data_IF_114775734240
#
_entry.id   IF_114775734240
#
_cell.length_a   1.000
_cell.length_b   1.000
_cell.length_c   1.000
_cell.angle_alpha   90.00
_cell.angle_beta   90.00
_cell.angle_gamma   90.00
#
_symmetry.space_group_name_H-M   'P 1'
#
loop_
_entity.id
_entity.type
_entity.pdbx_description
1 polymer ?
#
# COMPACT_ATOMS: atom_id res chain seq x y z
N UNK A 1 -14.62 -35.82 10.94
CA UNK A 1 -13.72 -34.75 11.93
C UNK A 1 -12.62 -34.67 11.74
N UNK A 2 -11.64 -36.01 11.36
CA UNK A 2 -10.16 -35.90 11.45
C UNK A 2 -9.42 -35.63 10.06
N UNK A 3 -10.35 -35.40 9.00
CA UNK A 3 -10.12 -34.85 7.75
C UNK A 3 -10.20 -33.16 7.63
N UNK A 4 -11.29 -33.20 8.16
CA UNK A 4 -11.13 -31.82 8.43
C UNK A 4 -10.57 -30.97 9.28
N UNK A 5 -9.68 -31.75 10.71
CA UNK A 5 -8.73 -30.77 11.50
C UNK A 5 -7.53 -31.44 10.37
N UNK A 6 -6.73 -32.17 9.40
CA UNK A 6 -5.85 -32.59 9.10
C UNK A 6 -5.52 -31.50 7.46
N UNK A 7 -7.04 -31.31 6.98
CA UNK A 7 -7.08 -30.31 6.20
C UNK A 7 -7.12 -28.69 6.88
N UNK A 8 -7.26 -28.50 7.49
CA UNK A 8 -6.98 -26.76 8.79
C UNK A 8 -5.39 -27.24 9.05
N UNK A 9 -4.74 -27.88 9.48
CA UNK A 9 -3.70 -28.42 9.28
C UNK A 9 -2.59 -28.02 8.19
N UNK A 10 -3.06 -28.53 7.31
CA UNK A 10 -2.57 -28.29 5.91
C UNK A 10 -2.51 -27.20 5.43
N UNK A 11 -2.98 -26.56 5.41
CA UNK A 11 -3.65 -25.19 5.31
C UNK A 11 -2.99 -23.69 5.80
N UNK A 12 -2.85 -24.40 7.68
CA UNK A 12 -1.65 -23.68 8.44
C UNK A 12 -0.21 -23.72 8.00
N UNK A 13 0.36 -24.82 7.53
CA UNK A 13 1.24 -25.02 6.66
C UNK A 13 1.72 -24.14 5.36
N UNK A 14 0.26 -24.10 4.67
CA UNK A 14 0.68 -23.60 2.92
C UNK A 14 1.37 -22.58 3.07
N UNK A 15 2.87 -22.08 2.57
CA UNK A 15 3.21 -20.26 2.55
C UNK A 15 2.27 -19.95 2.55
N UNK A 16 1.89 -18.69 3.59
CA UNK A 16 0.73 -17.96 3.03
C UNK A 16 1.22 -16.69 2.62
N UNK A 17 2.22 -16.50 1.72
CA UNK A 17 2.78 -15.57 1.25
C UNK A 17 1.14 -14.79 0.04
N UNK A 18 1.21 -13.63 0.49
CA UNK A 18 0.57 -12.59 -0.90
C UNK A 18 1.06 -12.01 -1.89
N UNK A 19 0.67 -12.48 -2.75
CA UNK A 19 1.01 -11.07 -3.94
C UNK A 19 0.88 -10.66 -4.55
N UNK A 20 0.63 -9.09 -4.87
CA UNK A 20 0.36 -7.89 -5.72
C UNK A 20 1.21 -7.54 -6.89
N UNK A 21 0.78 -7.81 -7.86
CA UNK A 21 1.58 -6.99 -8.87
C UNK A 21 0.95 -6.23 -9.83
N UNK A 22 0.90 -5.01 -9.81
CA UNK A 22 0.33 -3.90 -10.93
C UNK A 22 0.83 -3.06 -11.49
N UNK A 23 0.55 -2.34 -12.65
CA UNK A 23 1.67 -1.48 -13.64
C UNK A 23 0.47 -0.50 -14.53
N UNK A 24 1.19 0.61 -14.28
CA UNK A 24 0.04 1.07 -15.54
C UNK A 24 0.53 2.07 -16.11
N UNK A 25 0.60 2.37 -17.59
CA UNK A 25 1.05 3.67 -18.47
C UNK A 25 0.39 4.69 -17.77
N UNK A 26 1.52 5.98 -17.87
CA UNK A 26 1.35 7.81 -17.43
C UNK A 26 1.70 8.15 -18.78
N UNK A 27 0.72 9.07 -18.78
CA UNK A 27 0.82 9.92 -19.83
C UNK A 27 2.08 11.44 -19.55
N UNK A 28 2.96 11.01 -18.83
CA UNK A 28 3.97 12.26 -18.42
C UNK A 28 5.34 12.00 -18.69
N UNK A 29 6.29 12.38 -18.26
CA UNK A 29 7.83 12.27 -18.37
C UNK A 29 8.36 11.27 -17.31
N UNK A 30 9.17 10.69 -17.13
CA UNK A 30 10.33 10.25 -15.96
C UNK A 30 10.36 11.09 -15.08
N UNK A 31 10.39 12.18 -15.66
CA UNK A 31 10.56 13.39 -14.15
C UNK A 31 9.78 14.13 -13.63
N UNK A 32 8.56 14.12 -14.14
CA UNK A 32 7.12 14.75 -13.64
C UNK A 32 6.88 13.03 -12.46
N UNK A 33 7.00 11.95 -13.23
CA UNK A 33 6.96 10.59 -12.29
C UNK A 33 7.61 10.71 -10.63
N UNK A 34 8.97 11.44 -10.95
CA UNK A 34 10.26 11.19 -9.95
C UNK A 34 9.43 12.07 -8.98
N UNK A 35 9.26 13.74 -9.55
CA UNK A 35 8.77 14.55 -8.68
C UNK A 35 7.55 14.16 -7.94
N UNK A 36 6.61 13.52 -7.95
CA UNK A 36 5.68 12.85 -7.33
C UNK A 36 6.14 12.26 -6.50
N UNK A 37 6.79 11.81 -7.07
CA UNK A 37 7.39 9.84 -6.08
C UNK A 37 7.98 10.95 -4.63
N UNK A 38 9.31 11.82 -5.14
CA UNK A 38 9.60 12.83 -4.15
C UNK A 38 9.22 13.68 -3.46
N UNK A 39 7.95 14.27 -3.74
CA UNK A 39 6.87 14.87 -2.44
C UNK A 39 5.78 13.58 -1.89
N UNK A 40 6.32 12.61 -2.33
CA UNK A 40 5.21 11.40 -1.63
C UNK A 40 6.40 11.10 -0.97
N UNK A 41 7.28 10.94 -0.74
CA UNK A 41 8.97 10.68 0.32
C UNK A 41 9.03 11.78 0.99
N UNK A 42 8.56 13.47 0.75
CA UNK A 42 8.91 14.29 1.77
C UNK A 42 7.89 14.24 2.21
N UNK A 43 6.54 14.19 1.88
CA UNK A 43 5.59 14.07 2.92
C UNK A 43 5.65 12.77 4.43
N UNK A 44 5.84 11.87 3.65
CA UNK A 44 6.09 10.48 4.77
C UNK A 44 6.79 10.86 5.98
N UNK A 45 8.10 11.81 5.00
CA UNK A 45 8.95 12.31 6.19
C UNK A 45 8.94 13.23 7.43
N UNK A 46 7.64 14.30 6.61
CA UNK A 46 7.48 15.56 7.10
C UNK A 46 6.13 15.29 7.37
N UNK A 47 5.22 15.12 7.21
CA UNK A 47 4.08 15.12 7.50
C UNK A 47 2.62 13.68 6.89
N UNK A 48 2.13 13.55 7.72
CA UNK A 48 1.83 12.24 7.55
C UNK A 48 -0.20 12.35 7.04
N UNK A 49 -0.14 13.27 7.41
CA UNK A 49 -1.81 13.80 7.42
C UNK A 49 -1.78 13.81 5.68
N UNK A 50 -0.55 14.91 5.30
CA UNK A 50 -0.18 15.58 3.99
C UNK A 50 -0.35 13.89 3.11
N UNK A 51 0.50 13.46 3.36
CA UNK A 51 0.39 12.26 2.62
C UNK A 51 -0.76 10.96 2.29
N UNK A 52 -1.68 11.00 3.64
CA UNK A 52 -2.96 10.80 3.51
C UNK A 52 -3.81 11.43 3.09
N UNK A 53 -3.98 12.60 3.09
CA UNK A 53 -4.85 13.33 2.03
C UNK A 53 -4.04 13.22 0.33
N UNK A 54 -2.63 13.41 0.07
CA UNK A 54 -2.43 13.57 -1.45
C UNK A 54 -2.77 12.12 -2.29
N UNK A 55 -1.74 11.03 -1.47
CA UNK A 55 -1.68 9.74 -1.76
C UNK A 55 -2.44 8.79 -1.45
N UNK A 56 -3.25 8.66 -0.40
CA UNK A 56 -4.03 7.35 0.29
C UNK A 56 -5.46 8.23 -0.29
N UNK A 57 -5.59 9.12 -1.06
CA UNK A 57 -6.93 9.49 -1.16
C UNK A 57 -8.11 8.57 -2.22
N UNK A 58 -9.13 8.02 -1.79
CA UNK A 58 -10.11 7.22 -2.08
C UNK A 58 -9.37 5.53 -1.59
N UNK A 59 -8.72 5.49 -0.52
CA UNK A 59 -8.27 4.35 -0.25
C UNK A 59 -8.94 3.95 0.89
N UNK A 60 -9.85 4.46 1.52
CA UNK A 60 -11.13 4.20 2.43
C UNK A 60 -11.80 4.22 2.11
N UNK A 61 -12.34 3.99 0.53
CA UNK A 61 -13.79 3.86 0.41
C UNK A 61 -14.05 2.75 0.24
N UNK A 62 -15.68 2.55 0.56
CA UNK A 62 -16.22 0.93 0.14
C UNK A 62 -16.70 1.10 -1.36
N UNK A 63 -16.72 -0.11 -1.99
CA UNK A 63 -18.26 -0.82 -3.32
C UNK A 63 -18.76 -1.43 -1.92
N UNK A 64 -20.06 -1.41 -2.68
CA UNK A 64 -21.25 -2.33 -2.05
C UNK A 64 -20.89 -4.05 -1.84
N UNK A 65 -20.04 -4.10 -1.97
CA UNK A 65 -19.43 -5.69 -1.85
C UNK A 65 -18.83 -5.88 -0.66
N UNK A 66 -18.03 -4.83 -0.39
CA UNK A 66 -17.14 -5.02 0.32
C UNK A 66 -17.44 -4.55 2.35
N UNK A 67 -17.71 -5.60 3.11
CA UNK A 67 -18.42 -5.66 4.03
C UNK A 67 -17.21 -5.18 5.67
N UNK A 68 -16.36 -5.92 4.98
CA UNK A 68 -15.29 -5.78 6.69
C UNK A 68 -13.95 -4.86 5.71
N UNK A 69 -13.89 -3.33 5.99
CA UNK A 69 -12.45 -2.74 5.62
C UNK A 69 -11.47 -2.30 6.82
N UNK A 70 -10.57 -2.99 6.01
CA UNK A 70 -9.08 -2.42 7.23
C UNK A 70 -8.79 -0.78 6.82
N UNK A 71 -8.66 -0.39 7.34
CA UNK A 71 -7.89 1.01 7.56
C UNK A 71 -6.74 0.73 8.37
N UNK A 72 -5.61 1.73 7.64
CA UNK A 72 -4.59 2.29 8.50
C UNK A 72 -4.62 3.83 8.71
N UNK A 73 -4.75 4.30 10.02
CA UNK A 73 -5.01 5.54 10.41
C UNK A 73 -3.47 5.86 10.97
N UNK A 74 -2.26 6.37 10.05
CA UNK A 74 -1.27 7.39 10.37
C UNK A 74 -1.14 7.90 11.59
N UNK A 75 -0.70 7.91 12.95
CA UNK A 75 -0.22 9.02 13.52
C UNK A 75 0.55 9.76 13.58
N UNK A 76 1.79 8.80 13.60
CA UNK A 76 3.29 9.47 13.32
C UNK A 76 4.32 8.85 12.24
N UNK A 77 5.11 9.88 11.93
CA UNK A 77 6.03 8.88 10.73
C UNK A 77 7.35 9.16 11.03
N UNK A 78 8.70 8.82 10.92
CA UNK A 78 9.96 9.38 10.86
C UNK A 78 10.84 8.28 9.83
N UNK A 79 11.45 9.16 8.97
CA UNK A 79 12.52 8.74 8.27
C UNK A 79 13.94 9.26 8.41
N UNK A 80 14.71 8.14 8.21
CA UNK A 80 16.12 8.74 8.23
C UNK A 80 16.81 8.31 6.86
N UNK A 81 17.28 9.11 6.36
CA UNK A 81 17.62 8.57 5.15
C UNK A 81 19.49 8.30 5.01
N UNK A 82 19.62 8.44 5.91
CA UNK A 82 21.24 8.39 6.06
C UNK A 82 21.04 6.77 6.34
N UNK A 83 20.30 6.35 7.02
CA UNK A 83 20.17 5.23 7.95
C UNK A 83 19.31 4.31 6.67
N UNK A 84 18.70 4.84 5.62
CA UNK A 84 17.43 4.19 4.97
C UNK A 84 16.17 3.76 5.64
N UNK A 85 16.03 4.61 6.87
CA UNK A 85 15.06 3.79 7.85
C UNK A 85 14.06 4.47 8.20
N UNK A 86 12.62 4.26 8.08
CA UNK A 86 11.37 4.24 8.46
C UNK A 86 11.01 3.66 9.21
N UNK A 87 10.20 4.43 11.04
CA UNK A 87 9.50 4.23 11.43
C UNK A 87 8.18 5.06 11.28
N UNK A 88 7.24 3.92 11.09
CA UNK A 88 5.81 4.35 11.48
C UNK A 88 5.11 3.81 12.70
N UNK A 89 4.00 5.19 13.04
CA UNK A 89 3.08 4.91 14.32
C UNK A 89 1.42 4.68 13.35
N UNK A 90 1.14 3.67 13.92
CA UNK A 90 -0.65 3.53 13.09
C UNK A 90 -1.47 3.24 13.92
N UNK A 91 -3.03 2.86 13.84
CA UNK A 91 -3.38 2.56 14.44
C UNK A 91 -4.45 1.40 13.02
N UNK A 92 -5.02 0.52 13.52
CA UNK A 92 -5.64 -1.08 12.38
C UNK A 92 -7.13 -0.72 12.64
N UNK A 93 -8.20 -0.01 11.75
CA UNK A 93 -9.17 0.24 12.07
C UNK A 93 -9.76 -1.21 11.25
N UNK A 94 -11.18 -1.19 11.99
CA UNK A 94 -11.95 -2.81 11.15
C UNK A 94 -13.17 -2.22 11.37
N UNK A 95 -13.88 -1.38 10.52
CA UNK A 95 -15.23 -0.87 10.01
C UNK A 95 -15.11 -0.02 10.69
N UNK A 96 -14.15 1.59 10.69
CA UNK A 96 -14.05 2.44 11.67
C UNK A 96 -13.85 2.09 12.78
N UNK A 97 -13.55 1.35 13.76
CA UNK A 97 -13.66 0.68 15.12
C UNK A 97 -11.94 0.35 15.20
N UNK A 98 -11.02 0.92 15.91
CA UNK A 98 -9.74 0.49 16.43
C UNK A 98 -9.61 -0.90 16.82
N UNK A 99 -9.31 -1.54 15.84
CA UNK A 99 -8.88 -3.15 16.39
C UNK A 99 -7.31 -3.72 16.83
N UNK A 100 -6.16 -2.86 16.07
CA UNK A 100 -4.64 -2.73 16.78
C UNK A 100 -4.71 -1.27 17.21
N UNK A 101 -4.11 -0.64 18.39
CA UNK A 101 -3.26 0.49 17.99
C UNK A 101 -2.25 0.51 18.37
N UNK A 102 -1.63 1.64 18.68
CA UNK A 102 -0.20 2.20 18.73
C UNK A 102 1.02 0.91 17.92
N UNK A 103 0.39 0.29 16.53
CA UNK A 103 1.35 -0.26 15.75
C UNK A 103 2.60 -0.18 15.52
N UNK A 104 3.50 -0.27 15.53
CA UNK A 104 5.02 -0.06 15.49
C UNK A 104 5.10 -0.34 14.27
N UNK A 105 5.16 0.38 13.23
CA UNK A 105 6.13 -0.51 11.99
C UNK A 105 7.19 0.25 11.59
N UNK A 106 8.31 -0.87 11.49
CA UNK A 106 9.76 -0.42 11.05
C UNK A 106 10.44 -1.00 9.13
N UNK A 107 10.73 -0.26 8.65
CA UNK A 107 11.20 -0.67 7.46
C UNK A 107 12.36 -0.13 7.26
N UNK A 108 13.22 -0.87 6.32
CA UNK A 108 14.07 -0.48 5.57
C UNK A 108 13.71 0.46 4.18
N UNK A 109 14.05 1.25 3.70
CA UNK A 109 13.91 1.85 2.45
C UNK A 109 14.62 2.40 1.16
N UNK A 110 14.97 1.57 0.68
CA UNK A 110 15.95 1.59 -0.68
C UNK A 110 15.58 2.65 -1.68
N UNK A 111 16.35 3.37 -2.08
CA UNK A 111 15.70 4.02 -3.63
C UNK A 111 17.19 4.13 -4.54
N UNK A 112 17.03 3.77 -5.33
CA UNK A 112 17.71 3.12 -6.56
C UNK A 112 17.29 3.83 -8.31
N UNK A 113 18.05 4.92 -8.61
CA UNK A 113 17.91 5.41 -9.77
C UNK A 113 18.93 4.68 -10.64
N UNK A 114 18.44 4.96 -12.27
CA UNK A 114 19.27 4.27 -13.48
C UNK A 114 18.58 4.68 -14.56
N UNK A 115 19.71 5.80 -15.44
CA UNK A 115 18.68 5.86 -16.62
C UNK A 115 17.72 5.23 -17.31
N UNK A 116 17.69 3.67 -17.34
CA UNK A 116 16.62 3.04 -17.65
C UNK A 116 14.76 2.71 -16.61
N UNK A 117 15.38 3.02 -15.06
CA UNK A 117 14.66 3.02 -14.04
C UNK A 117 14.52 3.14 -12.88
N UNK A 118 13.88 3.63 -12.19
CA UNK A 118 13.86 4.18 -10.44
C UNK A 118 12.99 3.04 -9.76
N UNK A 119 14.02 2.58 -8.71
CA UNK A 119 13.30 1.49 -8.02
C UNK A 119 13.45 1.46 -6.64
N UNK A 120 11.99 1.97 -5.77
CA UNK A 120 11.84 2.49 -4.33
C UNK A 120 11.58 1.14 -3.63
N UNK A 121 12.88 0.36 -3.16
CA UNK A 121 11.90 -1.12 -2.01
C UNK A 121 12.08 -0.46 -0.76
N UNK A 122 11.05 -1.27 -0.65
CA UNK A 122 10.23 -1.13 0.97
C UNK A 122 10.33 -2.67 1.51
N UNK A 123 11.42 -2.99 2.40
CA UNK A 123 11.77 -4.11 3.07
C UNK A 123 10.63 -3.84 4.58
N UNK A 124 9.60 -4.34 5.09
CA UNK A 124 9.31 -4.10 6.65
C UNK A 124 10.43 -5.11 7.50
N UNK A 125 10.75 -4.46 8.06
CA UNK A 125 11.89 -5.34 9.60
C UNK A 125 10.48 -5.78 10.76
N UNK A 126 9.83 -4.97 11.57
CA UNK A 126 9.11 -4.90 11.98
C UNK A 126 7.41 -4.47 12.05
N UNK A 127 6.91 -5.09 12.30
CA UNK A 127 5.11 -4.74 12.11
C UNK A 127 4.30 -6.11 13.45
N UNK A 128 4.86 -5.56 14.42
CA UNK A 128 4.24 -6.52 15.57
C UNK A 128 3.82 -8.18 15.05
N UNK A 129 2.95 -8.21 15.87
CA UNK A 129 1.63 -9.63 15.54
C UNK A 129 1.78 -9.19 14.49
N UNK A 130 1.43 -8.59 13.39
CA UNK A 130 0.10 -8.11 12.51
C UNK A 130 0.89 -8.80 11.25
N UNK A 131 2.28 -8.90 10.69
CA UNK A 131 3.33 -9.19 9.63
C UNK A 131 4.16 -10.02 10.68
N UNK A 132 4.48 -11.26 9.48
CA UNK A 132 5.75 -11.80 9.51
C UNK A 132 6.44 -11.43 8.96
N UNK A 133 6.38 -11.80 7.53
CA UNK A 133 7.39 -10.65 6.33
C UNK A 133 6.38 -9.65 5.22
N UNK A 134 6.68 -8.52 5.06
CA UNK A 134 6.33 -8.09 3.98
C UNK A 134 7.33 -7.23 3.10
N UNK A 135 7.45 -7.49 2.06
CA UNK A 135 8.76 -6.19 1.47
C UNK A 135 7.73 -5.70 0.13
N UNK A 136 7.87 -4.94 -1.01
CA UNK A 136 7.94 -4.89 -2.12
C UNK A 136 8.68 -3.35 -2.67
N UNK A 137 9.13 -3.76 -3.81
CA UNK A 137 9.12 -2.25 -4.62
C UNK A 137 7.99 -1.41 -5.75
N UNK A 138 8.14 -0.86 -5.48
CA UNK A 138 7.92 0.49 -6.59
C UNK A 138 8.80 0.80 -7.55
N UNK A 139 8.32 0.95 -9.05
CA UNK A 139 9.41 1.38 -9.64
C UNK A 139 8.56 2.54 -10.68
N UNK A 140 9.48 3.02 -11.57
CA UNK A 140 9.22 4.15 -12.81
C UNK A 140 10.21 3.50 -13.51
N UNK A 141 9.59 3.78 -15.06
CA UNK A 141 10.23 3.27 -15.78
C UNK A 141 10.44 4.12 -17.34
N UNK A 142 11.31 4.87 -18.08
CA UNK A 142 10.09 5.42 -19.53
C UNK A 142 10.00 4.09 -20.46
N UNK A 143 9.13 4.85 -20.99
CA UNK A 143 8.61 4.40 -22.08
C UNK A 143 8.72 5.06 -23.60
N UNK A 144 9.15 6.11 -23.34
CA UNK A 144 9.13 7.45 -24.21
C UNK A 144 9.47 8.53 -23.70
N UNK A 145 9.42 9.68 -24.46
CA UNK A 145 10.03 10.87 -24.04
C UNK A 145 9.06 11.49 -23.21
N UNK A 146 7.47 11.34 -23.47
CA UNK A 146 6.78 12.12 -22.09
C UNK A 146 5.81 10.91 -21.90
N UNK A 147 6.19 9.35 -22.02
CA UNK A 147 5.31 8.72 -21.22
C UNK A 147 6.21 7.77 -20.53
N UNK A 148 5.51 7.29 -18.96
CA UNK A 148 5.86 6.79 -18.41
C UNK A 148 5.32 5.01 -17.76
N UNK A 149 5.94 4.54 -16.89
CA UNK A 149 5.11 2.96 -16.68
C UNK A 149 5.40 3.20 -15.05
N UNK A 150 4.56 2.97 -13.92
CA UNK A 150 4.48 3.32 -12.81
C UNK A 150 3.85 1.86 -12.04
N UNK A 151 4.23 0.75 -11.25
CA UNK A 151 4.55 -0.07 -11.53
C UNK A 151 4.53 -0.29 -9.15
N UNK A 152 4.33 -1.59 -8.83
CA UNK A 152 4.12 -2.46 -7.88
C UNK A 152 4.29 -3.22 -7.61
N UNK A 153 5.19 -4.36 -6.87
CA UNK A 153 5.41 -5.89 -6.94
C UNK A 153 5.67 -5.85 -5.25
N UNK A 154 4.61 -6.34 -4.79
CA UNK A 154 4.46 -6.10 -3.39
C UNK A 154 4.16 -7.86 -2.86
N UNK A 155 4.77 -8.44 -2.05
CA UNK A 155 4.86 -9.66 -1.14
C UNK A 155 4.26 -9.25 0.85
N UNK A 156 3.14 -10.07 1.04
CA UNK A 156 3.08 -10.11 2.22
C UNK A 156 2.48 -11.16 2.82
N UNK A 157 3.10 -11.49 4.28
CA UNK A 157 3.09 -12.67 5.19
C UNK A 157 2.22 -12.17 6.62
N UNK A 158 1.51 -12.74 6.35
CA UNK A 158 0.13 -12.21 8.34
C UNK A 158 0.64 -13.35 9.43
N UNK A 159 1.37 -12.55 9.73
CA UNK A 159 1.28 -13.42 11.17
C UNK A 159 0.36 -14.38 11.35
N UNK A 160 1.04 -15.67 12.22
CA UNK A 160 0.10 -16.50 12.56
C UNK A 160 -1.51 -16.15 12.60
N UNK A 161 -2.12 -15.36 13.80
CA UNK A 161 -2.66 -14.98 14.25
C UNK A 161 -3.86 -14.17 12.83
N UNK A 162 -3.35 -13.57 12.04
CA UNK A 162 -3.75 -12.98 11.30
C UNK A 162 -4.24 -13.74 9.79
N UNK A 163 -3.38 -14.19 9.82
CA UNK A 163 -3.40 -15.63 8.62
C UNK A 163 -4.61 -16.50 8.90
N UNK A 164 -5.24 -16.65 10.25
CA UNK A 164 -6.27 -17.61 10.36
C UNK A 164 -7.52 -16.92 9.57
N UNK A 165 -7.77 -15.67 9.72
CA UNK A 165 -8.91 -14.53 9.26
C UNK A 165 -8.32 -14.16 7.60
N UNK A 166 -7.18 -13.93 7.06
CA UNK A 166 -6.80 -13.29 5.91
C UNK A 166 -7.29 -14.55 4.50
N UNK A 167 -7.92 -14.69 4.23
CA UNK A 167 -7.76 -15.42 3.26
C UNK A 167 -7.66 -15.07 1.95
N UNK A 168 -7.31 -15.82 0.77
CA UNK A 168 -7.17 -14.93 -0.38
C UNK A 168 -8.19 -14.40 -1.21
N UNK A 169 -9.37 -14.23 -0.76
CA UNK A 169 -10.23 -12.97 -0.98
C UNK A 169 -10.24 -12.32 -0.08
N UNK A 170 -10.37 -12.36 1.18
CA UNK A 170 -10.32 -11.40 1.72
C UNK A 170 -8.75 -10.27 1.85
N UNK A 171 -8.13 -11.04 1.07
CA UNK A 171 -6.47 -10.02 0.53
C UNK A 171 -7.32 -9.71 -0.36
N UNK A 172 -7.23 -9.66 -1.12
CA UNK A 172 -7.85 -9.33 -2.64
C UNK A 172 -8.86 -7.97 -2.21
N UNK A 173 -9.96 -8.19 -1.97
CA UNK A 173 -10.88 -7.58 -1.18
C UNK A 173 -10.06 -6.66 -0.36
N UNK A 174 -9.82 -6.45 0.59
CA UNK A 174 -9.03 -5.39 1.34
C UNK A 174 -7.75 -4.38 1.00
N UNK A 175 -6.45 -5.45 -0.08
CA UNK A 175 -5.52 -5.28 0.19
C UNK A 175 -5.25 -4.92 -1.40
N UNK A 176 -5.04 -5.86 -2.67
CA UNK A 176 -5.36 -5.83 -3.98
C UNK A 176 -6.10 -4.59 -4.53
N UNK A 177 -6.94 -3.66 -4.66
CA UNK A 177 -7.74 -2.88 -4.46
C UNK A 177 -7.28 -1.77 -4.45
N UNK A 178 -6.45 -1.61 -3.35
CA UNK A 178 -5.99 -0.64 -2.50
C UNK A 178 -4.10 -0.20 -3.28
N UNK A 179 -3.84 -1.06 -3.46
CA UNK A 179 -2.57 -1.22 -4.07
C UNK A 179 -2.38 -0.28 -5.63
N UNK A 180 -3.97 -1.02 -6.23
CA UNK A 180 -3.91 -0.46 -7.60
C UNK A 180 -4.31 1.04 -7.77
N UNK A 181 -5.35 0.98 -6.72
CA UNK A 181 -5.60 2.61 -6.44
C UNK A 181 -4.27 3.61 -5.90
N UNK A 182 -3.70 3.70 -4.92
CA UNK A 182 -2.45 3.64 -5.13
C UNK A 182 -1.75 4.11 -6.41
N UNK A 183 -1.31 3.07 -7.01
CA UNK A 183 -0.55 3.03 -8.00
C UNK A 183 -1.23 4.59 -8.44
N UNK A 184 -2.59 4.23 -8.98
CA UNK A 184 -3.80 5.08 -9.87
C UNK A 184 -3.41 6.68 -9.45
N UNK A 185 -3.49 6.68 -7.99
CA UNK A 185 -3.20 8.30 -7.45
C UNK A 185 -2.05 9.06 -7.67
N UNK A 186 -0.65 8.22 -8.34
CA UNK A 186 0.50 8.47 -8.47
C UNK A 186 0.79 8.96 -9.94
N UNK A 187 0.02 8.00 -10.67
CA UNK A 187 0.01 8.18 -12.41
C UNK A 187 -0.84 9.33 -12.08
N UNK A 188 -2.34 9.59 -11.97
CA UNK A 188 -3.03 10.58 -12.14
C UNK A 188 -2.33 12.18 -11.28
N UNK A 189 -1.77 12.18 -10.47
CA UNK A 189 -0.86 13.07 -10.03
C UNK A 189 0.62 13.90 -10.92
N UNK A 190 1.05 12.41 -11.69
CA UNK A 190 1.77 12.73 -12.27
C UNK A 190 1.71 13.09 -13.81
N UNK A 191 0.40 12.77 -13.96
CA UNK A 191 -0.52 13.68 -15.34
C UNK A 191 -1.03 15.23 -15.22
N UNK A 192 -0.68 15.65 -13.77
CA UNK A 192 -1.31 16.76 -13.47
C UNK A 192 -2.85 16.78 -12.88
N UNK A 193 -3.10 15.72 -12.57
CA UNK A 193 -4.17 15.66 -12.00
C UNK A 193 -4.43 15.57 -10.66
N UNK A 194 -5.41 17.01 -9.56
CA UNK A 194 -5.76 16.72 -8.54
C UNK A 194 -6.49 15.44 -7.83
N UNK A 195 -6.14 14.53 -7.13
CA UNK A 195 -7.28 13.58 -6.84
C UNK A 195 -7.25 13.48 -5.32
N UNK A 196 -8.42 13.67 -5.06
CA UNK A 196 -9.10 13.34 -3.67
C UNK A 196 -10.25 12.61 -3.47
N UNK A 197 -10.47 12.40 -2.29
CA UNK A 197 -11.52 11.43 -1.80
C UNK A 197 -13.29 11.53 -2.84
N UNK A 198 -13.04 13.06 -2.79
CA UNK A 198 -14.13 13.58 -3.67
C UNK A 198 -14.29 13.04 -5.04
N UNK A 199 -12.99 13.25 -5.62
CA UNK A 199 -12.79 12.67 -6.77
C UNK A 199 -13.24 11.15 -7.14
N UNK A 200 -12.61 10.25 -6.05
CA UNK A 200 -12.78 8.68 -6.17
C UNK A 200 -14.58 8.36 -5.88
N UNK A 201 -15.04 9.40 -4.98
CA UNK A 201 -16.42 9.22 -4.62
C UNK A 201 -17.28 9.27 -5.70
N UNK A 202 -17.01 10.13 -6.89
CA UNK A 202 -17.91 10.68 -8.01
C UNK A 202 -17.35 9.05 -8.64
N UNK A 203 -16.26 8.34 -8.92
CA UNK A 203 -15.87 7.34 -9.98
C UNK A 203 -16.89 6.12 -8.89
N UNK A 204 -16.69 6.06 -7.80
CA UNK A 204 -17.20 4.94 -7.04
C UNK A 204 -18.62 4.83 -7.09
N UNK A 205 -19.46 6.30 -7.61
CA UNK A 205 -21.01 5.86 -7.61
C UNK A 205 -20.69 7.23 -6.44
N UNK A 206 -20.34 7.71 -5.55
CA UNK A 206 -20.83 8.63 -4.04
C UNK A 206 -20.82 8.06 -2.88
N UNK A 207 -19.48 6.36 -2.95
CA UNK A 207 -20.07 5.44 -1.41
C UNK A 207 -18.93 6.21 -0.67
N UNK A 208 -18.90 7.02 0.03
CA UNK A 208 -17.31 7.00 0.95
C UNK A 208 -17.82 6.22 2.63
N UNK A 209 -16.98 5.53 3.03
CA UNK A 209 -17.00 5.17 4.19
C UNK A 209 -17.79 6.18 4.93
N UNK A 210 -18.85 6.09 5.67
CA UNK A 210 -19.34 7.10 7.30
C UNK A 210 -19.37 6.45 8.05
#
# INVERSE_FOLDING_TARGET
MLLAILFSILTLFRDGMFHTTYETDVQASTEACNVVIDDMIYCLQTDPKQLSEKYFAGLGMQSDTKKNVFYLEWKESSYFPERQYSKLLLDVLVNEKPFLKDVVVEAQVTDSMSDLRRDIRVDIDYAGTLLKEAYGTFHVMPTGENTAKIGVDVHVKFGWFFRIFISRKVYSDTIDWRLVRFVENLKLRSEGVSVDDAYWGQIDGGKVAQ
#
